data_IF_957612251001
#
_entry.id   IF_957612251001
#
_cell.length_a   1.000
_cell.length_b   1.000
_cell.length_c   1.000
_cell.angle_alpha   90.00
_cell.angle_beta   90.00
_cell.angle_gamma   90.00
#
_symmetry.space_group_name_H-M   'P 1'
#
loop_
_entity.id
_entity.type
_entity.pdbx_description
1 polymer ?
#
# COMPACT_ATOMS: atom_id res chain seq x y z
N UNK A 1 -4.00 -17.45 -16.68
CA UNK A 1 -3.00 -17.91 -17.77
C UNK A 1 -2.08 -17.08 -18.38
N UNK A 2 -2.37 -16.03 -18.08
CA UNK A 2 -0.94 -15.21 -18.51
C UNK A 2 0.54 -15.87 -17.89
N UNK A 3 0.29 -16.32 -16.71
CA UNK A 3 1.49 -16.84 -16.29
C UNK A 3 1.83 -18.13 -15.96
N UNK A 4 1.11 -19.01 -17.31
CA UNK A 4 1.16 -20.23 -17.31
C UNK A 4 1.84 -20.55 -18.88
N UNK A 5 2.50 -21.31 -19.22
CA UNK A 5 3.07 -21.99 -20.64
C UNK A 5 2.57 -23.17 -20.53
N UNK A 6 1.48 -23.25 -21.90
CA UNK A 6 1.05 -24.33 -22.30
C UNK A 6 -0.11 -25.04 -20.69
N UNK A 7 -0.29 -24.05 -20.11
CA UNK A 7 -1.55 -24.85 -19.24
C UNK A 7 -0.47 -25.01 -17.87
N UNK A 8 0.98 -25.31 -17.79
CA UNK A 8 1.87 -25.24 -16.70
C UNK A 8 2.49 -24.20 -16.04
N UNK A 9 3.04 -24.07 -15.30
CA UNK A 9 3.68 -22.81 -14.35
C UNK A 9 5.21 -23.18 -15.14
N UNK A 10 6.01 -22.13 -15.21
CA UNK A 10 7.12 -21.63 -15.79
C UNK A 10 8.32 -22.63 -14.89
N UNK A 11 9.06 -23.05 -15.22
CA UNK A 11 10.23 -24.03 -14.88
C UNK A 11 11.31 -22.83 -13.89
N UNK A 12 11.74 -23.53 -12.84
CA UNK A 12 12.67 -22.69 -12.24
C UNK A 12 14.11 -22.16 -13.37
N UNK A 13 14.51 -21.06 -13.81
CA UNK A 13 15.62 -20.47 -14.56
C UNK A 13 14.78 -20.35 -15.95
N UNK A 14 13.30 -20.66 -16.26
CA UNK A 14 12.96 -20.34 -17.67
C UNK A 14 12.66 -18.77 -17.76
N UNK A 15 12.62 -18.63 -19.58
CA UNK A 15 12.61 -16.86 -19.35
C UNK A 15 11.22 -16.77 -19.43
N UNK A 16 10.25 -16.26 -18.91
CA UNK A 16 8.95 -15.53 -19.08
C UNK A 16 9.17 -14.27 -19.94
N UNK A 17 7.95 -14.46 -20.79
CA UNK A 17 8.13 -13.06 -21.50
C UNK A 17 6.42 -12.50 -21.29
N UNK A 18 5.98 -11.49 -21.40
CA UNK A 18 5.00 -10.73 -21.36
C UNK A 18 4.77 -9.82 -23.06
N UNK A 19 4.69 -10.69 -23.71
CA UNK A 19 4.80 -10.34 -25.77
C UNK A 19 3.66 -9.08 -25.72
N UNK A 20 2.30 -9.30 -24.83
CA UNK A 20 0.83 -8.66 -25.09
C UNK A 20 1.53 -6.85 -24.06
N UNK A 21 2.12 -7.32 -23.07
CA UNK A 21 2.53 -5.93 -21.98
C UNK A 21 3.40 -4.85 -22.99
N UNK A 22 4.71 -6.10 -23.55
CA UNK A 22 5.41 -5.11 -24.49
C UNK A 22 5.05 -4.29 -25.46
N UNK A 23 3.72 -5.03 -26.25
CA UNK A 23 3.38 -4.29 -27.58
C UNK A 23 2.36 -3.42 -27.32
N UNK A 24 1.68 -3.35 -25.81
CA UNK A 24 0.92 -2.36 -25.04
C UNK A 24 2.30 -1.13 -25.23
N UNK A 25 3.07 -1.06 -24.37
CA UNK A 25 3.99 -0.20 -24.44
C UNK A 25 4.90 0.39 -25.12
N UNK A 26 5.15 -0.52 -26.37
CA UNK A 26 5.52 -0.02 -27.79
C UNK A 26 4.53 0.92 -28.17
N UNK A 27 3.20 0.55 -28.22
CA UNK A 27 2.19 1.27 -29.23
C UNK A 27 2.25 2.72 -27.87
N UNK A 28 2.67 2.76 -26.99
CA UNK A 28 2.70 4.26 -26.09
C UNK A 28 3.86 4.91 -26.80
N UNK A 29 4.48 4.31 -26.85
CA UNK A 29 6.41 4.95 -27.57
C UNK A 29 6.15 5.50 -28.75
N UNK A 30 5.61 4.91 -29.60
CA UNK A 30 5.01 5.07 -31.17
C UNK A 30 3.99 6.09 -31.03
N UNK A 31 3.35 6.50 -29.98
CA UNK A 31 1.97 7.70 -30.38
C UNK A 31 3.11 9.15 -29.73
N UNK A 32 4.41 8.77 -29.08
CA UNK A 32 5.42 9.95 -28.80
C UNK A 32 6.02 10.34 -29.74
N UNK A 33 6.50 8.96 -30.72
CA UNK A 33 7.34 9.26 -32.22
C UNK A 33 6.63 9.88 -33.09
N UNK A 34 5.92 9.39 -32.74
CA UNK A 34 4.47 10.22 -34.12
C UNK A 34 4.43 11.49 -34.15
N UNK A 35 4.10 11.99 -32.50
CA UNK A 35 4.12 13.07 -32.30
C UNK A 35 5.16 14.16 -32.64
N UNK A 36 6.50 13.47 -31.95
CA UNK A 36 7.89 14.23 -32.23
C UNK A 36 7.92 14.30 -33.88
N UNK A 37 7.91 13.38 -34.65
CA UNK A 37 7.84 13.25 -36.40
C UNK A 37 6.82 14.38 -36.54
N UNK A 38 6.24 15.25 -36.25
CA UNK A 38 5.18 15.95 -36.59
C UNK A 38 5.44 17.07 -36.17
N UNK A 39 6.71 17.16 -35.92
CA UNK A 39 6.71 18.63 -35.05
C UNK A 39 6.36 19.02 -33.84
N UNK A 40 6.06 18.20 -32.56
CA UNK A 40 5.88 18.32 -31.29
C UNK A 40 7.07 18.37 -30.80
N UNK A 41 6.38 19.13 -29.66
CA UNK A 41 7.92 19.27 -28.42
C UNK A 41 7.74 17.91 -27.75
N UNK A 42 8.84 17.07 -26.98
CA UNK A 42 8.91 16.49 -25.80
C UNK A 42 7.77 16.19 -24.90
N UNK A 43 7.43 17.67 -24.63
CA UNK A 43 6.04 17.60 -23.83
C UNK A 43 4.75 17.09 -24.46
N UNK A 44 5.09 17.32 -25.33
CA UNK A 44 3.68 17.12 -26.36
C UNK A 44 3.63 15.15 -26.61
N UNK A 45 4.83 15.08 -26.67
CA UNK A 45 4.67 13.21 -27.07
C UNK A 45 4.77 12.75 -25.92
N UNK A 46 5.24 13.08 -24.35
CA UNK A 46 5.47 12.41 -23.70
C UNK A 46 3.43 12.38 -22.75
N UNK A 47 3.15 13.42 -23.28
CA UNK A 47 1.27 13.45 -23.63
C UNK A 47 1.07 12.77 -24.16
N UNK A 48 1.40 12.34 -25.73
CA UNK A 48 0.43 11.53 -26.36
C UNK A 48 0.52 9.57 -25.82
N UNK A 49 1.40 9.88 -25.63
CA UNK A 49 1.97 8.54 -24.76
C UNK A 49 1.22 8.33 -23.83
N UNK A 50 1.23 9.35 -22.94
CA UNK A 50 -0.24 9.43 -21.50
C UNK A 50 -1.16 9.05 -22.06
N UNK A 51 -1.77 9.76 -22.70
CA UNK A 51 -3.03 9.44 -23.81
C UNK A 51 -3.44 8.61 -24.20
N UNK A 52 -2.56 7.78 -25.07
CA UNK A 52 -2.81 6.68 -25.53
C UNK A 52 -3.30 5.29 -24.26
N UNK A 53 -2.60 5.53 -23.14
CA UNK A 53 -3.26 4.65 -21.76
C UNK A 53 -4.50 4.99 -21.50
N UNK A 54 -4.34 6.64 -21.06
CA UNK A 54 -5.58 6.86 -19.97
C UNK A 54 -6.66 7.73 -21.11
N UNK A 55 -6.42 7.82 -22.17
CA UNK A 55 -7.71 8.48 -22.87
C UNK A 55 -8.29 7.50 -24.54
N UNK A 56 -7.13 7.12 -24.63
CA UNK A 56 -6.74 6.18 -25.82
C UNK A 56 -7.46 4.68 -26.15
N UNK A 57 -6.60 4.09 -26.79
CA UNK A 57 -7.08 2.65 -27.42
C UNK A 57 -6.63 1.75 -25.93
N UNK A 58 -6.46 1.91 -25.22
CA UNK A 58 -5.68 0.88 -24.30
C UNK A 58 -6.79 1.35 -22.90
N UNK A 59 -7.07 2.88 -22.75
CA UNK A 59 -8.01 2.87 -22.12
C UNK A 59 -9.66 2.41 -22.32
N UNK A 60 -10.05 2.48 -23.70
CA UNK A 60 -10.88 1.82 -24.10
C UNK A 60 -10.84 0.35 -24.15
N UNK A 61 -10.20 -0.04 -24.16
CA UNK A 61 -10.11 -1.80 -24.46
C UNK A 61 -10.44 -2.13 -22.49
N UNK A 62 -10.03 -1.33 -21.47
CA UNK A 62 -10.15 -1.69 -20.41
C UNK A 62 -11.88 -1.25 -19.85
N UNK A 63 -11.67 -0.31 -20.16
CA UNK A 63 -13.06 -0.34 -19.96
C UNK A 63 -14.30 -1.13 -20.44
N UNK A 64 -14.15 -1.33 -21.82
CA UNK A 64 -14.47 -2.55 -22.80
C UNK A 64 -14.92 -3.84 -21.70
N UNK A 65 -13.80 -4.19 -21.44
CA UNK A 65 -13.48 -4.85 -20.80
C UNK A 65 -14.31 -5.01 -19.51
N UNK A 66 -14.66 -4.21 -18.57
CA UNK A 66 -15.03 -4.11 -17.24
C UNK A 66 -16.61 -3.66 -17.66
N UNK A 67 -16.92 -3.40 -18.60
CA UNK A 67 -18.44 -3.45 -18.79
C UNK A 67 -18.87 -4.65 -18.98
N UNK A 68 -17.97 -5.31 -19.87
CA UNK A 68 -18.69 -6.91 -20.71
C UNK A 68 -18.76 -8.02 -19.06
N UNK A 69 -17.83 -7.78 -17.68
CA UNK A 69 -17.67 -8.42 -17.19
C UNK A 69 -17.45 -8.52 -15.76
N UNK A 70 -18.83 -7.02 -15.56
CA UNK A 70 -19.26 -6.69 -14.55
C UNK A 70 -18.45 -5.58 -13.48
N UNK A 71 -17.25 -5.34 -14.04
CA UNK A 71 -16.44 -4.53 -13.40
C UNK A 71 -16.55 -2.89 -13.34
N UNK A 72 -16.19 -1.81 -12.65
CA UNK A 72 -17.03 -0.64 -12.31
C UNK A 72 -15.94 0.41 -13.18
N UNK A 73 -14.44 0.30 -13.34
CA UNK A 73 -13.35 0.93 -14.03
C UNK A 73 -14.23 1.71 -15.54
N UNK A 74 -14.53 2.81 -15.85
CA UNK A 74 -14.92 3.24 -16.81
C UNK A 74 -13.96 4.43 -17.99
N UNK A 75 -13.96 4.65 -18.65
CA UNK A 75 -13.48 5.44 -19.93
C UNK A 75 -13.27 6.99 -18.66
N UNK A 76 -14.07 7.16 -18.17
CA UNK A 76 -14.00 8.57 -17.58
C UNK A 76 -13.35 8.30 -16.32
N UNK A 77 -13.33 7.89 -15.60
CA UNK A 77 -12.20 7.13 -14.40
C UNK A 77 -10.77 6.68 -14.79
N UNK A 78 -10.69 6.33 -16.50
CA UNK A 78 -9.05 6.25 -16.64
C UNK A 78 -8.92 7.80 -17.27
N UNK A 79 -9.84 8.37 -17.60
CA UNK A 79 -9.24 9.88 -18.24
C UNK A 79 -9.31 10.75 -16.98
N UNK A 80 -10.02 10.87 -16.21
CA UNK A 80 -9.55 11.72 -14.64
C UNK A 80 -8.83 11.46 -14.23
N UNK A 81 -8.29 9.90 -13.95
CA UNK A 81 -7.03 10.04 -13.25
C UNK A 81 -6.19 10.38 -13.21
N UNK A 82 -5.26 10.77 -12.06
CA UNK A 82 -3.87 11.86 -11.65
C UNK A 82 -3.37 11.47 -10.63
N UNK A 83 -1.60 10.96 -10.50
CA UNK A 83 -0.72 10.53 -9.79
C UNK A 83 -0.90 11.86 -8.77
N UNK A 84 -1.62 11.90 -7.62
CA UNK A 84 -1.29 12.77 -6.58
C UNK A 84 0.22 12.92 -6.48
N UNK A 85 0.50 14.32 -5.40
CA UNK A 85 1.96 14.42 -5.12
C UNK A 85 1.75 14.91 -4.34
N UNK A 86 2.08 13.87 -2.88
CA UNK A 86 1.62 14.25 -1.40
C UNK A 86 2.91 14.29 -0.99
N UNK A 87 3.26 14.94 0.62
CA UNK A 87 4.94 14.49 1.03
C UNK A 87 4.37 13.36 2.11
N UNK A 88 5.56 12.93 2.54
CA UNK A 88 5.74 11.20 2.79
C UNK A 88 5.28 11.71 4.14
N UNK A 89 4.33 10.38 4.81
CA UNK A 89 4.36 10.85 6.11
C UNK A 89 6.02 10.05 7.27
N UNK A 90 5.67 10.87 8.25
CA UNK A 90 7.46 10.26 8.68
C UNK A 90 7.41 10.30 9.93
N UNK A 91 8.70 9.43 10.39
CA UNK A 91 8.73 9.15 11.96
C UNK A 91 10.50 8.77 12.05
N UNK A 92 11.19 9.23 13.46
CA UNK A 92 12.21 8.81 13.95
C UNK A 92 12.10 7.91 14.44
N UNK A 93 13.51 7.15 14.21
CA UNK A 93 13.39 5.30 15.40
C UNK A 93 15.11 5.78 15.30
N UNK A 94 15.48 5.92 16.83
CA UNK A 94 16.85 5.98 17.26
C UNK A 94 17.40 7.73 16.74
N UNK A 95 18.39 7.42 15.96
CA UNK A 95 19.16 8.24 14.85
C UNK A 95 18.72 8.57 13.38
N UNK A 96 18.08 7.53 12.83
CA UNK A 96 17.50 7.73 11.59
C UNK A 96 15.56 7.82 11.46
N UNK A 97 15.94 9.03 10.24
CA UNK A 97 14.36 9.70 9.92
C UNK A 97 14.28 8.55 8.84
N UNK A 98 12.56 7.79 9.24
CA UNK A 98 11.95 6.91 8.48
C UNK A 98 10.98 7.56 7.68
N UNK A 99 10.85 7.14 6.25
CA UNK A 99 9.88 8.27 5.20
C UNK A 99 8.82 7.13 5.02
N UNK A 100 7.53 7.11 4.86
CA UNK A 100 6.66 6.32 4.13
C UNK A 100 4.96 7.17 3.03
N UNK A 101 4.56 6.13 2.43
CA UNK A 101 3.57 6.75 1.69
C UNK A 101 2.19 7.11 2.39
N UNK A 102 1.59 7.63 2.41
CA UNK A 102 0.24 7.83 3.25
C UNK A 102 -0.71 7.17 3.76
N UNK A 103 -2.09 7.02 4.44
CA UNK A 103 -2.81 5.95 4.99
C UNK A 103 -3.57 5.35 4.02
N UNK A 104 -3.53 5.90 2.94
CA UNK A 104 -4.32 5.17 1.47
C UNK A 104 -3.39 3.57 1.11
N UNK A 105 -2.48 3.30 1.71
CA UNK A 105 -1.77 2.19 1.73
C UNK A 105 -1.21 1.94 3.45
N UNK A 106 0.41 0.84 3.26
CA UNK A 106 0.20 0.41 4.64
C UNK A 106 1.80 1.12 5.19
N UNK A 107 2.07 2.06 4.64
CA UNK A 107 3.40 2.74 5.03
C UNK A 107 3.34 3.43 6.23
N UNK A 108 2.47 4.24 6.93
CA UNK A 108 2.50 4.30 8.57
C UNK A 108 2.37 3.47 9.52
N UNK A 109 1.74 2.20 9.00
CA UNK A 109 1.54 1.04 9.87
C UNK A 109 3.34 0.50 10.31
N UNK A 110 4.32 0.74 9.63
CA UNK A 110 5.55 0.99 9.97
C UNK A 110 6.16 1.88 10.96
N UNK A 111 5.92 3.18 10.14
CA UNK A 111 6.05 4.29 11.26
C UNK A 111 5.50 3.90 12.59
N UNK A 112 4.46 3.74 12.80
CA UNK A 112 3.89 3.39 13.86
C UNK A 112 4.29 2.26 14.50
N UNK A 113 4.74 1.23 14.17
CA UNK A 113 5.47 0.17 15.14
C UNK A 113 6.74 0.12 15.14
N UNK A 114 7.48 1.12 14.23
CA UNK A 114 8.95 2.13 14.95
C UNK A 114 8.35 2.49 16.16
N UNK A 115 7.40 3.23 16.11
CA UNK A 115 7.19 4.19 17.62
C UNK A 115 7.02 3.40 18.79
N UNK A 116 6.52 2.63 18.50
CA UNK A 116 5.81 1.50 19.69
C UNK A 116 6.90 0.70 20.13
N UNK A 117 8.12 0.34 19.34
CA UNK A 117 9.46 -0.42 19.47
C UNK A 117 10.45 0.54 19.64
N UNK A 118 10.60 1.79 19.97
CA UNK A 118 11.41 2.65 20.05
C UNK A 118 11.68 2.68 21.79
N UNK A 119 10.58 2.40 22.32
CA UNK A 119 11.05 2.12 23.84
C UNK A 119 11.99 0.96 24.41
N UNK A 120 11.59 -0.21 23.50
CA UNK A 120 12.36 -1.28 23.82
C UNK A 120 13.99 -1.58 23.41
N UNK A 121 14.37 -2.03 24.11
CA UNK A 121 16.46 -2.48 23.91
C UNK A 121 16.04 -3.60 23.08
N UNK A 122 16.02 -3.92 22.22
CA UNK A 122 15.36 -5.16 21.05
C UNK A 122 17.19 -5.56 20.73
N UNK A 123 17.97 -4.95 20.79
CA UNK A 123 19.08 -5.70 20.68
C UNK A 123 19.56 -6.25 21.80
N UNK A 124 19.59 -6.29 23.01
CA UNK A 124 19.46 -7.19 24.25
C UNK A 124 18.48 -7.92 24.22
N UNK A 125 17.77 -7.75 23.29
CA UNK A 125 16.81 -9.56 23.10
C UNK A 125 17.21 -10.67 22.87
N UNK A 126 18.12 -10.20 22.21
CA UNK A 126 18.64 -10.95 20.98
C UNK A 126 18.36 -11.60 19.57
N UNK A 127 18.49 -12.05 18.66
CA UNK A 127 18.24 -11.89 17.36
C UNK A 127 17.02 -13.16 17.51
N UNK A 128 16.37 -13.48 17.19
CA UNK A 128 14.97 -14.29 16.83
C UNK A 128 14.79 -14.77 18.29
N UNK A 129 15.29 -14.43 19.60
CA UNK A 129 14.78 -15.08 20.62
C UNK A 129 13.27 -14.48 20.67
N UNK A 130 12.27 -15.64 21.51
CA UNK A 130 11.39 -15.94 21.58
C UNK A 130 10.80 -14.37 22.27
N UNK A 131 11.68 -14.04 23.11
CA UNK A 131 11.15 -12.02 23.84
C UNK A 131 11.30 -11.23 22.50
N UNK A 132 12.04 -11.16 21.79
CA UNK A 132 12.26 -10.26 20.67
C UNK A 132 11.10 -10.46 19.74
N UNK A 133 10.66 -12.07 19.06
CA UNK A 133 9.84 -12.05 18.33
C UNK A 133 8.16 -11.77 19.05
N UNK A 134 8.30 -11.92 20.27
CA UNK A 134 7.28 -11.62 20.99
C UNK A 134 6.66 -9.89 20.76
N UNK A 135 7.82 -9.72 21.09
CA UNK A 135 7.66 -7.75 21.78
C UNK A 135 7.32 -7.15 20.39
N UNK A 136 7.86 -7.99 19.49
CA UNK A 136 7.71 -7.35 17.77
C UNK A 136 5.96 -7.98 17.23
N UNK A 137 5.61 -9.14 17.41
CA UNK A 137 4.59 -9.57 17.26
C UNK A 137 3.30 -8.33 17.71
N UNK A 138 3.28 -8.82 18.85
CA UNK A 138 2.52 -7.89 20.22
C UNK A 138 2.52 -5.92 19.39
N UNK A 139 3.54 -5.60 19.02
CA UNK A 139 3.41 -4.00 18.44
C UNK A 139 3.10 -4.02 17.66
N UNK A 140 2.85 -5.26 16.49
CA UNK A 140 2.49 -5.48 14.86
C UNK A 140 1.25 -5.32 15.35
N UNK A 141 0.61 -6.41 16.09
CA UNK A 141 -0.94 -6.31 16.65
C UNK A 141 -1.68 -5.61 17.15
N UNK A 142 -1.07 -4.28 17.60
CA UNK A 142 -1.77 -2.71 18.43
C UNK A 142 -1.97 -2.14 17.25
N UNK A 143 -0.51 -2.21 16.09
CA UNK A 143 -0.79 -1.30 14.78
C UNK A 143 -1.37 -1.38 13.94
N UNK A 144 -1.81 -3.19 13.43
CA UNK A 144 -3.22 -3.66 13.01
C UNK A 144 -4.20 -3.41 13.16
N UNK A 145 -4.65 -3.05 14.81
CA UNK A 145 -5.78 -2.61 15.19
C UNK A 145 -5.93 -1.55 15.19
N UNK A 146 -5.12 -0.64 15.35
CA UNK A 146 -5.10 0.87 14.70
C UNK A 146 -5.39 1.01 13.22
N UNK A 147 -4.85 0.71 12.46
CA UNK A 147 -4.81 0.52 11.07
C UNK A 147 -6.66 -0.11 10.76
N UNK A 148 -6.81 -1.41 11.25
CA UNK A 148 -8.18 -2.08 10.22
C UNK A 148 -9.36 -0.79 10.52
N UNK A 149 -9.07 0.13 12.13
CA UNK A 149 -9.99 1.06 12.21
C UNK A 149 -9.99 2.38 11.89
N UNK A 150 -8.71 2.76 11.98
CA UNK A 150 -8.25 4.52 11.26
C UNK A 150 -8.04 4.87 9.55
N UNK A 151 -6.84 3.46 9.21
CA UNK A 151 -6.46 3.64 7.86
C UNK A 151 -7.55 3.63 6.81
N UNK A 152 -7.80 4.88 5.92
CA UNK A 152 -8.34 4.89 5.34
C UNK A 152 -7.51 6.11 4.16
N UNK A 153 -8.63 6.53 2.47
CA UNK A 153 -8.29 6.72 1.64
C UNK A 153 -8.84 8.28 2.12
N UNK A 154 -7.56 9.41 2.54
CA UNK A 154 -7.75 10.80 3.02
C UNK A 154 -8.86 11.49 2.24
N UNK A 155 -8.70 11.31 1.10
CA UNK A 155 -9.84 12.08 -0.04
C UNK A 155 -11.79 11.58 0.76
N UNK A 156 -11.68 10.70 0.81
CA UNK A 156 -13.55 10.50 1.71
C UNK A 156 -13.26 10.30 3.29
N UNK A 157 -12.40 9.92 3.56
CA UNK A 157 -12.54 9.42 5.25
C UNK A 157 -11.35 10.80 6.27
N UNK A 158 -11.72 11.53 7.01
CA UNK A 158 -10.50 11.98 7.90
C UNK A 158 -9.78 11.22 8.79
N UNK A 159 -8.06 11.17 8.34
CA UNK A 159 -6.89 9.66 9.14
C UNK A 159 -6.14 10.69 9.93
N UNK A 160 -6.70 10.05 11.62
CA UNK A 160 -5.80 11.23 12.25
C UNK A 160 -4.19 10.90 12.51
N UNK A 161 -3.61 10.86 10.96
CA UNK A 161 -1.85 10.81 11.22
C UNK A 161 -1.43 11.27 12.25
N UNK A 162 -1.96 12.60 12.60
CA UNK A 162 -0.67 12.88 13.43
C UNK A 162 -0.74 12.66 15.18
N UNK A 163 -2.00 12.04 15.30
CA UNK A 163 -1.90 11.24 16.50
C UNK A 163 -1.37 10.09 16.46
N UNK A 164 -1.37 8.84 15.67
CA UNK A 164 -1.82 7.69 15.11
C UNK A 164 0.41 7.43 15.31
N UNK A 165 0.70 8.69 14.44
CA UNK A 165 2.61 8.90 15.01
C UNK A 165 2.93 9.54 15.57
N UNK A 166 2.06 10.32 16.59
CA UNK A 166 2.66 10.35 18.07
C UNK A 166 3.61 9.48 18.44
N UNK A 167 4.62 9.98 19.08
CA UNK A 167 5.05 9.26 20.34
C UNK A 167 4.80 8.96 21.93
N UNK A 168 3.56 9.98 22.32
CA UNK A 168 3.50 10.01 23.55
C UNK A 168 2.11 8.52 23.29
N UNK A 169 1.41 9.20 22.21
CA UNK A 169 0.33 8.00 21.93
C UNK A 169 1.37 6.63 21.61
N UNK A 170 2.12 6.15 21.11
CA UNK A 170 2.89 4.90 21.10
C UNK A 170 3.12 4.50 22.31
N UNK A 171 3.93 5.54 23.08
CA UNK A 171 4.71 5.05 24.57
C UNK A 171 3.49 4.61 24.95
N UNK A 172 2.20 5.08 25.48
CA UNK A 172 0.78 4.84 25.95
C UNK A 172 0.56 2.96 25.43
N UNK A 173 0.17 3.16 23.79
CA UNK A 173 0.25 2.00 23.60
C UNK A 173 1.12 0.88 23.66
N UNK A 174 2.14 1.01 23.64
CA UNK A 174 3.41 0.28 24.63
C UNK A 174 2.95 -0.70 25.29
N UNK A 175 2.05 0.04 26.77
CA UNK A 175 2.06 -0.72 27.92
C UNK A 175 1.20 -1.86 27.83
N UNK A 176 0.40 -1.84 26.42
CA UNK A 176 -0.48 -3.11 26.36
C UNK A 176 0.21 -4.46 26.23
N UNK A 177 1.63 -4.30 25.87
CA UNK A 177 2.71 -5.65 25.66
C UNK A 177 3.11 -5.07 27.04
N UNK A 178 2.28 -7.31 26.97
CA UNK A 178 2.81 -7.65 27.88
C UNK A 178 3.67 -9.06 28.19
N UNK A 179 4.22 -9.82 29.12
CA UNK A 179 4.74 -11.02 29.10
C UNK A 179 3.71 -11.89 28.64
N UNK A 180 2.47 -12.15 28.47
CA UNK A 180 1.86 -12.88 27.77
C UNK A 180 1.56 -11.97 26.67
N UNK A 181 1.36 -13.28 25.30
CA UNK A 181 0.60 -12.86 23.75
C UNK A 181 -0.97 -12.44 23.91
N UNK A 182 -1.30 -11.56 23.52
CA UNK A 182 -2.83 -11.49 23.65
C UNK A 182 -3.03 -12.80 22.22
N UNK A 183 -4.29 -13.02 22.84
CA UNK A 183 -4.82 -14.43 21.78
C UNK A 183 -5.98 -13.93 21.07
N UNK A 184 -6.33 -13.19 21.05
CA UNK A 184 -7.05 -12.25 20.00
C UNK A 184 -6.27 -10.84 19.47
N UNK A 185 -6.64 -10.07 18.77
CA UNK A 185 -6.53 -9.15 18.14
C UNK A 185 -6.72 -7.95 19.54
N UNK A 186 -6.06 -6.96 19.90
CA UNK A 186 -5.91 -5.76 20.63
C UNK A 186 -7.08 -5.13 20.42
N UNK A 187 -7.77 -4.37 20.95
CA UNK A 187 -8.78 -3.04 20.54
C UNK A 187 -7.86 -2.12 19.97
N UNK A 188 -8.45 -1.30 19.16
CA UNK A 188 -7.95 0.14 19.02
C UNK A 188 -7.61 1.09 19.37
N UNK A 189 -6.80 1.89 19.14
CA UNK A 189 -6.54 3.29 20.34
C UNK A 189 -8.21 4.21 20.63
N UNK A 190 -8.40 4.67 21.85
CA UNK A 190 -9.11 5.33 21.45
C UNK A 190 -9.11 6.97 20.55
N UNK A 191 -10.13 6.89 19.91
CA UNK A 191 -10.57 8.04 19.46
C UNK A 191 -9.99 9.75 19.49
N UNK A 192 -10.71 9.62 21.07
CA UNK A 192 -10.36 10.74 21.59
C UNK A 192 -8.78 11.43 21.63
N UNK A 193 -8.05 10.28 22.10
CA UNK A 193 -6.62 10.05 22.24
C UNK A 193 -5.45 10.44 21.04
N UNK A 194 -6.59 10.28 19.77
CA UNK A 194 -6.06 10.98 18.22
C UNK A 194 -6.19 12.17 17.65
N UNK A 195 -7.10 12.75 19.18
CA UNK A 195 -7.46 14.22 18.66
C UNK A 195 -8.55 14.20 17.50
N UNK A 196 -9.30 13.14 17.23
CA UNK A 196 -10.57 13.39 16.31
C UNK A 196 -11.48 14.07 17.78
N UNK A 197 -12.86 14.76 16.72
CA UNK A 197 -13.90 15.31 17.50
C UNK A 197 -15.18 14.47 17.71
N UNK A 198 -15.02 13.40 16.94
CA UNK A 198 -15.81 11.77 16.93
C UNK A 198 -15.04 10.56 16.56
N UNK A 199 -15.80 9.86 17.13
CA UNK A 199 -15.59 8.40 16.29
C UNK A 199 -15.46 8.41 15.01
N UNK A 200 -14.86 7.63 13.88
CA UNK A 200 -14.79 7.65 12.68
C UNK A 200 -15.75 6.39 12.39
N UNK A 201 -16.35 6.61 10.99
CA UNK A 201 -17.03 6.05 10.91
C UNK A 201 -16.49 4.31 10.67
N UNK A 202 -17.22 3.24 11.49
CA UNK A 202 -16.26 1.88 10.79
C UNK A 202 -17.23 1.06 10.07
N UNK A 203 -16.47 1.03 8.83
CA UNK A 203 -16.88 0.02 8.12
C UNK A 203 -16.74 -1.10 7.93
N UNK A 204 -17.76 -2.02 8.44
CA UNK A 204 -17.19 -3.31 7.79
C UNK A 204 -16.91 -3.16 7.18
N UNK A 205 -16.16 -4.46 6.61
CA UNK A 205 -15.70 -5.15 5.74
C UNK A 205 -16.72 -5.87 5.65
N UNK A 206 -17.67 -6.49 4.73
CA UNK A 206 -18.40 -7.35 4.71
C UNK A 206 -17.12 -8.47 4.98
N UNK A 207 -17.67 -9.97 5.26
CA UNK A 207 -16.66 -11.23 5.79
C UNK A 207 -16.33 -11.78 4.07
N UNK A 208 -15.06 -11.74 3.42
CA UNK A 208 -14.99 -12.06 2.00
C UNK A 208 -15.38 -13.77 2.62
N UNK A 209 -16.35 -14.57 1.93
CA UNK A 209 -16.99 -15.87 1.91
C UNK A 209 -15.58 -16.15 0.79
N UNK A 210 -14.08 -16.65 1.26
CA UNK A 210 -12.95 -16.62 0.47
C UNK A 210 -13.37 -17.91 0.23
N UNK A 211 -14.21 -18.86 0.28
CA UNK A 211 -14.64 -20.14 -0.36
C UNK A 211 -13.42 -20.94 -0.30
N UNK A 212 -12.45 -20.70 -0.09
CA UNK A 212 -11.14 -20.57 -0.01
C UNK A 212 -10.13 -20.93 0.96
N UNK A 213 -9.59 -21.71 1.64
CA UNK A 213 -9.24 -21.92 3.15
C UNK A 213 -7.78 -20.41 3.12
N UNK A 214 -8.93 -19.33 3.70
CA UNK A 214 -8.31 -18.64 4.39
C UNK A 214 -6.42 -17.82 4.22
N UNK A 215 -6.20 -17.99 2.57
CA UNK A 215 -4.79 -17.29 2.33
C UNK A 215 -5.20 -15.69 2.15
N UNK A 216 -4.99 -15.09 3.41
CA UNK A 216 -4.81 -13.94 2.59
C UNK A 216 -3.33 -13.62 1.95
N UNK A 217 -3.79 -13.26 0.80
CA UNK A 217 -2.89 -12.89 -0.24
C UNK A 217 -2.90 -11.41 0.54
N UNK A 218 -1.27 -11.25 0.66
CA UNK A 218 -0.72 -9.79 0.65
C UNK A 218 0.75 -9.61 -0.38
N UNK A 219 0.85 -8.34 -0.10
CA UNK A 219 2.28 -8.43 -1.01
C UNK A 219 3.07 -7.56 0.11
N UNK A 220 5.05 -8.27 0.02
CA UNK A 220 5.83 -7.61 0.75
C UNK A 220 6.81 -6.69 -0.18
N UNK A 221 7.21 -5.84 0.19
CA UNK A 221 8.19 -5.05 -0.49
C UNK A 221 9.51 -4.59 0.49
N UNK A 222 11.00 -4.97 0.07
CA UNK A 222 11.92 -4.23 0.53
C UNK A 222 12.55 -3.84 -0.46
N UNK A 223 13.01 -2.64 -0.11
CA UNK A 223 14.24 -1.63 -0.26
C UNK A 223 15.62 -1.18 0.74
N UNK A 224 16.41 -1.46 -0.31
CA UNK A 224 17.63 -1.45 0.42
C UNK A 224 18.59 -0.41 -0.78
N UNK A 225 18.63 0.74 0.19
CA UNK A 225 20.00 1.89 -0.48
C UNK A 225 20.81 1.92 0.14
N UNK A 226 22.00 1.70 -0.37
CA UNK A 226 23.47 1.76 0.07
C UNK A 226 24.09 3.54 -0.18
N UNK A 227 25.19 4.12 0.13
CA UNK A 227 25.44 5.16 0.21
C UNK A 227 26.62 5.35 -1.13
#
# INVERSE_FOLDING_TARGET
>A
EIFLKDGEPYALGETFKQEQAADALQYMVDQEVATLARGGSRADGLKAAHDAFYRGDIARRIADYHAAHGGWMTMQDMADYRSSVEPAETTSFGDVEVYACGPWCQGPALLQALNLLEGYDLASMGHNSSRYVHTVTEAIKLVMADREHYYSDPEFVEVPMQGLLDKAYAAQRAQMIQDTAHAEMPPPGEWEALGLSAAPPVFKTPARDTGTDGAALDTTYLCVTDK
#
